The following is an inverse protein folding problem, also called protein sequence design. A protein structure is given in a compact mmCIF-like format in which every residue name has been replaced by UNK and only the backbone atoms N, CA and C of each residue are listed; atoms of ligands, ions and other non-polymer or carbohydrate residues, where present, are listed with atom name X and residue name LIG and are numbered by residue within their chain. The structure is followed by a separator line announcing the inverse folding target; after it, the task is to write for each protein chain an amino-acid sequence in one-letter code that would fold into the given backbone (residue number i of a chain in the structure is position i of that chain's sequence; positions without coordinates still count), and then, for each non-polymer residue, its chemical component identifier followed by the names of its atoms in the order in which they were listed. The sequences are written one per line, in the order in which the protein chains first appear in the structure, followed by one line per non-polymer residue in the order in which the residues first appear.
data_IF_890823316200
#
_entry.id   IF_890823316200
#
_cell.length_a   1.000
_cell.length_b   1.000
_cell.length_c   1.000
_cell.angle_alpha   90.00
_cell.angle_beta   90.00
_cell.angle_gamma   90.00
#
_symmetry.space_group_name_H-M   'P 1'
#
loop_
_entity.id
_entity.type
_entity.pdbx_description
1 polymer ?
#
# COMPACT_ATOMS: atom_id res chain seq x y z
N UNK A 1 1.33 16.59 -1.51
CA UNK A 1 1.08 15.86 -0.32
C UNK A 1 2.10 16.23 0.48
N UNK A 2 1.71 16.70 1.58
CA UNK A 2 3.31 17.51 1.90
C UNK A 2 4.40 17.13 2.63
N UNK A 3 5.94 16.68 2.24
CA UNK A 3 6.77 16.09 3.07
C UNK A 3 7.30 17.66 3.90
N UNK A 4 6.57 16.54 5.31
CA UNK A 4 7.29 17.31 6.37
C UNK A 4 9.06 16.88 6.52
N UNK A 5 9.91 17.55 6.62
CA UNK A 5 10.87 17.61 6.24
C UNK A 5 12.09 17.41 7.74
N UNK A 6 11.78 16.33 8.20
CA UNK A 6 12.88 16.17 9.94
C UNK A 6 14.37 16.34 9.70
N UNK A 7 14.57 17.77 9.84
CA UNK A 7 16.09 18.23 10.33
C UNK A 7 16.95 17.36 11.78
N UNK A 8 17.65 16.97 11.85
CA UNK A 8 18.32 16.86 13.26
C UNK A 8 18.54 17.79 14.10
N UNK A 9 18.41 18.12 15.65
CA UNK A 9 18.56 19.31 16.28
C UNK A 9 19.47 19.68 16.11
N UNK A 10 19.95 20.67 15.99
CA UNK A 10 20.92 21.94 16.40
C UNK A 10 20.61 21.77 18.19
N UNK A 11 21.22 21.40 18.86
CA UNK A 11 21.53 21.03 19.77
C UNK A 11 20.76 21.78 20.91
N UNK A 12 19.49 21.65 22.12
CA UNK A 12 19.07 22.30 23.23
C UNK A 12 17.78 23.30 22.86
N UNK A 13 16.86 22.96 23.36
CA UNK A 13 16.03 23.30 23.25
C UNK A 13 14.28 22.56 23.37
N UNK A 14 12.87 23.29 22.82
CA UNK A 14 11.81 22.57 23.20
C UNK A 14 11.61 21.79 22.31
N UNK A 15 12.67 22.18 20.83
CA UNK A 15 12.21 21.06 19.45
C UNK A 15 13.01 19.67 19.76
N UNK A 16 13.99 19.43 20.75
CA UNK A 16 14.84 18.56 20.89
C UNK A 16 13.51 17.52 21.61
N UNK A 17 12.77 18.27 22.49
CA UNK A 17 11.83 17.52 23.53
C UNK A 17 10.60 17.19 21.82
N UNK A 18 10.13 17.92 21.22
CA UNK A 18 9.06 17.79 20.77
C UNK A 18 9.35 16.97 19.12
N UNK A 19 10.97 16.56 19.05
CA UNK A 19 11.35 15.48 17.91
C UNK A 19 11.43 14.18 18.73
N UNK A 20 11.71 14.38 20.03
CA UNK A 20 11.45 12.62 20.82
C UNK A 20 10.31 12.45 21.00
N UNK A 21 9.22 13.22 21.23
CA UNK A 21 7.96 12.68 21.48
C UNK A 21 7.36 12.27 20.11
N UNK A 22 7.82 12.98 18.93
CA UNK A 22 7.16 12.48 17.82
C UNK A 22 8.17 11.16 17.20
N UNK A 23 9.25 10.99 17.39
CA UNK A 23 9.56 10.00 17.51
C UNK A 23 9.46 8.75 18.01
N UNK A 24 8.83 8.60 19.05
CA UNK A 24 8.14 7.97 20.24
C UNK A 24 6.97 7.38 19.82
N UNK A 25 6.19 8.45 19.24
CA UNK A 25 4.74 8.17 19.04
C UNK A 25 4.60 7.80 17.33
N UNK A 26 5.50 7.83 16.68
CA UNK A 26 5.92 7.05 15.33
C UNK A 26 6.48 5.54 15.81
N UNK A 27 6.96 5.46 16.39
CA UNK A 27 7.70 3.83 16.34
C UNK A 27 6.55 3.66 17.38
N UNK A 28 5.49 4.06 18.30
CA UNK A 28 4.43 2.93 18.83
C UNK A 28 3.34 2.95 17.89
N UNK A 29 2.93 3.63 16.97
CA UNK A 29 2.10 3.40 15.45
C UNK A 29 2.74 2.79 14.77
N UNK A 30 3.98 2.28 14.52
CA UNK A 30 4.92 1.30 13.34
C UNK A 30 4.76 -0.16 14.17
N UNK A 31 4.87 -0.12 15.70
CA UNK A 31 4.30 -1.41 16.32
C UNK A 31 3.04 -1.73 16.37
N UNK A 32 2.13 -1.05 16.34
CA UNK A 32 0.67 -1.48 16.07
C UNK A 32 0.28 -1.65 14.67
N UNK A 33 1.08 -1.10 13.70
CA UNK A 33 1.01 -1.73 12.41
C UNK A 33 2.31 -3.17 12.10
N UNK A 34 2.86 -3.31 12.93
CA UNK A 34 3.43 -4.58 12.56
C UNK A 34 2.44 -5.58 13.48
N UNK A 35 1.89 -5.42 14.46
CA UNK A 35 1.11 -6.36 15.07
C UNK A 35 -0.11 -6.53 14.20
N UNK A 36 -0.57 -5.83 13.65
CA UNK A 36 -1.86 -5.57 12.41
C UNK A 36 -1.24 -6.96 11.52
N UNK A 37 -0.38 -6.30 11.31
CA UNK A 37 0.46 -6.85 9.25
C UNK A 37 0.60 -8.45 9.97
N UNK A 38 1.34 -8.87 11.05
CA UNK A 38 1.24 -10.20 12.09
C UNK A 38 0.36 -10.84 12.19
N UNK A 39 -1.02 -10.41 12.63
CA UNK A 39 -2.29 -10.84 13.04
C UNK A 39 -2.93 -11.31 11.30
N UNK A 40 -2.94 -10.40 10.80
CA UNK A 40 -3.58 -10.67 9.30
C UNK A 40 -2.47 -11.77 8.79
N UNK A 41 -1.37 -11.51 8.83
CA UNK A 41 -0.44 -12.70 8.30
C UNK A 41 -0.72 -14.13 8.31
N UNK A 42 -1.53 -14.31 9.75
CA UNK A 42 -1.75 -15.90 10.32
C UNK A 42 -3.50 -16.06 9.83
N UNK A 43 -4.77 -15.06 9.10
CA UNK A 43 -5.35 -15.58 8.05
C UNK A 43 -5.26 -15.64 6.88
N UNK A 44 -4.24 -15.36 6.18
CA UNK A 44 -3.67 -15.15 4.66
C UNK A 44 -2.81 -15.86 4.28
N UNK A 45 -2.61 -17.41 5.33
CA UNK A 45 -1.94 -18.22 5.05
C UNK A 45 -1.85 -18.90 3.31
N UNK A 46 -1.08 -19.23 2.23
CA UNK A 46 0.17 -19.08 2.50
C UNK A 46 1.15 -17.99 2.58
N UNK A 47 0.74 -17.26 2.31
CA UNK A 47 1.35 -15.44 2.21
C UNK A 47 1.98 -15.48 3.38
N UNK A 48 3.32 -15.16 3.28
CA UNK A 48 4.41 -14.24 4.22
C UNK A 48 4.45 -12.81 4.44
N UNK A 49 4.31 -12.41 5.52
CA UNK A 49 4.37 -10.67 5.53
C UNK A 49 6.32 -10.14 5.59
N UNK A 50 6.52 -9.49 4.83
CA UNK A 50 7.70 -9.05 4.83
C UNK A 50 7.92 -7.52 5.92
N UNK A 51 9.20 -7.13 6.25
CA UNK A 51 9.09 -5.90 7.02
C UNK A 51 8.31 -5.02 6.72
N UNK A 52 7.58 -4.30 7.57
CA UNK A 52 6.98 -3.31 7.45
C UNK A 52 7.73 -2.16 7.93
N UNK A 53 7.66 -0.93 6.76
CA UNK A 53 8.75 -0.07 6.21
C UNK A 53 8.75 0.97 7.58
N UNK A 54 10.19 1.43 7.51
CA UNK A 54 10.25 2.38 7.95
C UNK A 54 9.59 3.73 8.65
N UNK A 55 9.54 4.53 9.67
CA UNK A 55 8.82 5.60 9.59
C UNK A 55 9.61 6.71 9.42
N UNK A 56 11.11 6.30 9.25
CA UNK A 56 12.23 7.76 9.01
C UNK A 56 13.20 6.96 7.82
N UNK A 57 13.54 7.99 6.84
CA UNK A 57 14.36 7.08 5.95
C UNK A 57 15.96 7.98 6.38
N UNK A 58 16.96 7.47 5.97
CA UNK A 58 18.44 7.78 6.18
C UNK A 58 18.88 9.69 5.75
N UNK A 59 17.61 10.17 5.42
CA UNK A 59 17.48 11.79 5.11
C UNK A 59 16.98 12.19 6.13
N UNK A 60 16.30 11.36 7.20
CA UNK A 60 15.46 12.05 8.13
C UNK A 60 14.02 12.69 7.89
N UNK A 61 13.35 11.80 6.84
CA UNK A 61 12.20 12.69 6.44
C UNK A 61 11.01 11.91 6.99
N UNK A 62 10.25 12.35 7.69
CA UNK A 62 8.96 11.56 8.57
C UNK A 62 7.85 10.87 7.21
N UNK A 63 7.79 9.75 7.61
CA UNK A 63 6.89 9.07 6.33
C UNK A 63 5.54 8.64 6.90
N UNK A 64 4.34 9.59 6.96
CA UNK A 64 3.68 9.01 7.44
C UNK A 64 2.78 8.08 7.17
N UNK A 65 3.33 7.32 6.47
CA UNK A 65 2.68 6.09 5.68
C UNK A 65 3.41 4.67 5.80
N UNK A 66 2.89 3.89 7.20
CA UNK A 66 3.38 2.43 7.06
C UNK A 66 2.83 1.30 5.52
N UNK A 67 3.88 0.74 5.09
CA UNK A 67 3.26 -0.66 4.19
C UNK A 67 4.18 -1.77 4.78
N UNK A 68 3.17 -2.95 4.43
CA UNK A 68 3.94 -4.16 4.63
C UNK A 68 3.58 -5.06 3.36
N UNK A 69 4.25 -5.54 2.62
CA UNK A 69 4.10 -6.57 1.45
C UNK A 69 3.81 -8.16 1.81
N UNK A 70 2.98 -9.00 0.93
CA UNK A 70 2.79 -10.28 1.78
C UNK A 70 3.28 -11.17 0.18
N UNK A 71 3.80 -11.70 0.04
CA UNK A 71 4.31 -12.77 -0.55
C UNK A 71 4.15 -13.83 -0.43
N UNK A 72 4.05 -15.29 -1.65
CA UNK A 72 4.23 -16.53 -1.93
C UNK A 72 5.38 -16.93 -1.44
N UNK A 73 5.78 -17.93 -0.54
CA UNK A 73 7.34 -18.45 -0.44
C UNK A 73 7.58 -19.26 -2.23
N UNK A 74 7.44 -18.90 -3.16
CA UNK A 74 7.83 -18.89 -4.88
C UNK A 74 8.02 -17.47 -4.84
N UNK A 75 7.32 -16.54 -4.90
CA UNK A 75 7.30 -15.25 -5.13
C UNK A 75 8.97 -14.69 -5.17
N UNK A 76 9.13 -14.39 -6.55
CA UNK A 76 10.55 -13.19 -6.41
C UNK A 76 10.49 -11.90 -5.97
N UNK A 77 11.71 -11.50 -5.43
CA UNK A 77 11.07 -10.13 -4.83
C UNK A 77 11.01 -8.91 -5.71
N UNK A 78 11.12 -9.49 -7.10
CA UNK A 78 10.58 -8.35 -7.96
C UNK A 78 9.39 -8.54 -8.82
N UNK A 79 8.63 -9.47 -8.30
CA UNK A 79 6.94 -10.06 -8.38
C UNK A 79 6.10 -8.77 -8.36
N UNK A 80 4.83 -8.95 -9.02
CA UNK A 80 3.38 -8.26 -8.18
C UNK A 80 3.57 -9.21 -6.40
N UNK A 81 3.08 -8.08 -5.73
CA UNK A 81 2.62 -8.91 -4.44
C UNK A 81 1.68 -8.07 -3.94
N UNK A 82 0.93 -8.69 -2.62
CA UNK A 82 -0.47 -7.65 -2.27
C UNK A 82 0.27 -7.45 -0.81
N UNK A 83 -0.38 -5.61 -0.75
CA UNK A 83 0.03 -5.11 0.32
C UNK A 83 -0.97 -4.55 1.18
N UNK A 84 -0.20 -4.15 2.52
CA UNK A 84 -1.27 -3.09 3.33
C UNK A 84 -0.67 -1.78 3.58
N UNK A 85 -1.98 -0.89 3.55
CA UNK A 85 -0.58 0.75 3.36
C UNK A 85 -1.62 1.49 4.17
N UNK A 86 -1.10 2.15 5.06
CA UNK A 86 -2.16 3.12 5.91
C UNK A 86 -1.88 4.19 5.22
N UNK A 87 -3.70 5.15 4.62
CA UNK A 87 -3.61 6.10 3.81
C UNK A 87 -4.44 6.80 4.67
N UNK A 88 -4.24 8.32 4.70
CA UNK A 88 -5.70 9.50 4.95
C UNK A 88 -4.81 10.27 5.95
N UNK A 89 -5.74 10.92 6.63
CA UNK A 89 -5.26 12.61 7.47
C UNK A 89 -5.84 12.06 8.81
N UNK A 90 -5.18 12.50 10.10
CA UNK A 90 -6.22 12.39 11.11
C UNK A 90 -7.48 12.04 11.21
N UNK A 91 -8.30 13.13 10.56
CA UNK A 91 -9.86 13.16 10.04
C UNK A 91 -10.43 11.85 9.86
N UNK A 92 -9.32 11.46 8.70
CA UNK A 92 -10.32 10.10 7.70
C UNK A 92 -9.01 9.22 7.28
N UNK A 93 -8.55 8.51 7.71
CA UNK A 93 -7.85 7.51 7.73
C UNK A 93 -8.55 5.62 7.47
N UNK A 94 -6.99 4.74 6.90
CA UNK A 94 -7.40 3.55 6.80
C UNK A 94 -6.36 2.75 6.58
N UNK A 95 -6.33 1.64 6.20
CA UNK A 95 -5.59 0.78 5.61
C UNK A 95 -6.38 0.10 4.59
N UNK A 96 -5.58 -0.37 3.05
CA UNK A 96 -5.49 -0.40 2.18
C UNK A 96 -5.15 -1.47 1.33
N UNK A 97 -5.70 -2.23 1.02
CA UNK A 97 -5.28 -3.28 0.28
C UNK A 97 -4.80 -3.55 -1.04
N UNK A 98 -3.66 -3.45 -1.35
CA UNK A 98 -3.37 -3.07 -2.85
C UNK A 98 -2.44 -4.17 -3.69
N UNK A 99 -2.63 -4.39 -4.94
CA UNK A 99 -2.35 -5.19 -5.85
C UNK A 99 -1.32 -4.26 -6.47
N UNK A 100 0.15 -4.85 -5.86
CA UNK A 100 1.46 -3.64 -6.38
C UNK A 100 2.51 -4.68 -6.70
N UNK A 101 3.57 -3.29 -7.03
CA UNK A 101 5.30 -3.41 -6.96
C UNK A 101 5.82 -3.19 -5.98
N UNK A 102 6.67 -3.11 -5.40
CA UNK A 102 8.04 -2.67 -4.40
C UNK A 102 8.47 -1.51 -5.63
N UNK A 103 8.71 -0.11 -5.23
CA UNK A 103 9.05 0.58 -6.23
C UNK A 103 10.08 1.25 -6.26
N UNK A 104 11.26 0.49 -5.76
CA UNK A 104 12.78 0.53 -5.73
C UNK A 104 12.86 -0.28 -6.82
N UNK A 105 12.58 -1.27 -6.87
CA UNK A 105 13.47 -2.42 -7.97
C UNK A 105 12.18 -2.85 -9.20
N UNK A 106 12.19 -1.10 -9.74
CA UNK A 106 11.34 -1.41 -11.21
C UNK A 106 12.39 -1.88 -12.60
N UNK A 107 11.97 -2.80 -12.90
CA UNK A 107 12.35 -3.23 -14.61
C UNK A 107 11.58 -3.62 -15.32
N UNK A 108 11.33 -2.72 -16.24
CA UNK A 108 10.04 -2.95 -17.43
C UNK A 108 9.24 -4.30 -17.80
N UNK A 109 9.82 -5.21 -17.50
CA UNK A 109 9.52 -6.65 -16.88
C UNK A 109 8.35 -6.83 -15.55
N UNK A 110 8.74 -6.06 -14.38
CA UNK A 110 8.13 -5.81 -13.31
C UNK A 110 6.43 -4.85 -13.60
N UNK A 111 6.84 -4.24 -14.70
CA UNK A 111 5.36 -3.08 -15.20
C UNK A 111 4.24 -3.84 -15.91
N UNK A 112 5.15 -4.59 -17.20
CA UNK A 112 4.36 -5.37 -17.89
C UNK A 112 3.33 -6.39 -16.96
N UNK A 113 4.00 -6.96 -16.20
CA UNK A 113 3.22 -7.90 -14.94
C UNK A 113 2.27 -7.24 -14.18
N UNK A 114 2.66 -5.80 -13.93
CA UNK A 114 1.81 -5.19 -12.81
C UNK A 114 0.69 -4.77 -13.50
N UNK A 115 0.45 -4.64 -14.90
CA UNK A 115 -0.79 -4.12 -15.73
C UNK A 115 -1.72 -5.17 -15.88
N UNK A 116 -1.22 -6.75 -15.67
CA UNK A 116 -2.39 -7.60 -15.88
C UNK A 116 -3.05 -7.57 -15.24
N UNK A 117 -2.98 -6.99 -14.17
CA UNK A 117 -4.75 -7.07 -13.45
C UNK A 117 -5.76 -5.92 -14.11
N UNK A 118 -5.41 -5.51 -15.40
CA UNK A 118 -6.45 -5.25 -15.96
C UNK A 118 -7.48 -6.13 -17.28
N UNK A 119 -6.40 -7.52 -17.06
CA UNK A 119 -7.41 -8.78 -17.66
C UNK A 119 -8.54 -9.09 -16.70
N UNK A 120 -8.54 -8.35 -15.56
CA UNK A 120 -10.04 -8.72 -14.62
C UNK A 120 -10.57 -8.12 -14.33
N UNK A 121 -11.81 -8.56 -14.69
CA UNK A 121 -13.28 -7.63 -14.72
C UNK A 121 -13.22 -6.72 -13.30
N UNK A 122 -13.70 -6.01 -12.87
CA UNK A 122 -13.42 -4.95 -11.89
C UNK A 122 -14.78 -4.25 -11.21
N UNK A 123 -14.96 -4.14 -9.95
CA UNK A 123 -16.26 -3.91 -9.10
C UNK A 123 -16.11 -2.75 -8.24
N UNK A 124 -17.09 -1.94 -7.73
CA UNK A 124 -16.87 -1.64 -6.15
C UNK A 124 -16.65 -2.80 -5.33
N UNK A 125 -16.12 -2.73 -3.97
CA UNK A 125 -15.51 -1.52 -3.59
C UNK A 125 -14.25 -1.25 -4.37
N UNK A 126 -13.40 -1.97 -4.82
CA UNK A 126 -12.00 -1.96 -5.33
C UNK A 126 -12.24 -1.03 -6.80
N UNK A 127 -11.03 -0.06 -6.83
CA UNK A 127 -10.69 1.21 -7.32
C UNK A 127 -9.37 1.10 -8.07
N UNK A 128 -8.96 2.03 -9.37
CA UNK A 128 -7.89 2.04 -9.65
C UNK A 128 -7.02 3.29 -9.10
N UNK A 129 -5.26 2.82 -8.93
CA UNK A 129 -4.55 3.75 -8.70
C UNK A 129 -3.69 3.64 -9.90
N UNK A 130 -3.77 5.04 -10.96
CA UNK A 130 -3.07 5.38 -12.31
C UNK A 130 -2.20 5.97 -12.55
N UNK A 131 -1.18 5.18 -12.68
CA UNK A 131 0.17 6.69 -13.17
C UNK A 131 0.48 6.49 -14.43
N UNK A 132 0.13 7.83 -14.45
CA UNK A 132 0.85 8.52 -15.96
C UNK A 132 1.45 9.76 -15.89
N UNK A 133 2.45 10.03 -16.69
CA UNK A 133 3.27 11.32 -16.37
C UNK A 133 4.03 11.56 -15.05
N UNK A 134 4.29 10.71 -14.34
CA UNK A 134 4.84 10.47 -12.88
C UNK A 134 3.88 10.69 -11.87
N UNK A 135 2.68 11.32 -12.53
CA UNK A 135 1.54 12.03 -11.37
C UNK A 135 0.86 10.33 -11.10
N UNK A 136 0.06 10.46 -9.72
CA UNK A 136 -0.93 9.12 -9.18
C UNK A 136 -2.52 9.62 -9.24
N UNK A 137 -3.45 9.40 -10.04
CA UNK A 137 -4.62 9.45 -9.23
C UNK A 137 -5.67 8.16 -9.49
N UNK A 138 -6.81 8.54 -8.76
CA UNK A 138 -7.53 7.66 -8.69
C UNK A 138 -8.66 7.69 -9.98
N UNK A 139 -9.32 6.46 -9.96
CA UNK A 139 -10.29 5.92 -11.28
C UNK A 139 -11.36 4.41 -10.54
N UNK A 140 -12.72 5.29 -10.53
CA UNK A 140 -13.34 4.28 -10.01
C UNK A 140 -13.52 2.65 -10.72
N UNK A 141 -13.34 1.65 -9.89
CA UNK A 141 -13.68 0.48 -10.77
C UNK A 141 -14.31 -0.18 -10.93
N UNK A 142 -14.53 0.23 -12.56
CA UNK A 142 -15.98 -0.10 -13.67
C UNK A 142 -15.02 -0.62 -14.99
N UNK A 143 -16.10 -1.46 -15.35
CA UNK A 143 -15.21 -1.97 -17.11
C UNK A 143 -15.61 -0.97 -18.23
N UNK A 144 -15.60 0.21 -17.84
CA UNK A 144 -15.91 1.49 -18.71
C UNK A 144 -14.06 1.90 -18.44
N UNK A 145 -13.77 2.20 -17.38
CA UNK A 145 -12.56 2.55 -16.84
C UNK A 145 -11.69 1.51 -17.19
N UNK A 146 -11.85 0.17 -16.57
CA UNK A 146 -10.86 -1.02 -17.02
C UNK A 146 -10.63 -1.11 -18.64
N UNK A 147 -11.97 -0.62 -19.58
CA UNK A 147 -11.51 -0.57 -21.15
C UNK A 147 -10.54 0.43 -21.33
N UNK A 148 -10.58 1.83 -20.79
CA UNK A 148 -9.85 2.55 -21.12
C UNK A 148 -8.45 2.49 -20.74
N UNK A 149 -8.22 2.13 -19.64
CA UNK A 149 -6.93 1.69 -18.94
C UNK A 149 -6.35 0.70 -19.86
N UNK A 150 -6.54 -0.30 -20.62
CA UNK A 150 -5.96 -1.25 -21.21
C UNK A 150 -5.66 -0.58 -22.62
N UNK A 151 -6.44 0.63 -23.35
CA UNK A 151 -6.01 1.07 -25.01
C UNK A 151 -4.96 2.28 -24.06
N UNK A 152 -4.99 2.70 -23.18
CA UNK A 152 -3.67 3.37 -22.19
C UNK A 152 -2.70 3.29 -22.18
N UNK A 153 -2.81 1.79 -21.73
CA UNK A 153 -1.61 1.04 -21.34
C UNK A 153 -0.60 0.81 -22.48
N UNK A 154 -1.91 0.13 -23.90
CA UNK A 154 -1.14 -0.57 -25.18
C UNK A 154 -0.61 0.74 -25.67
N UNK A 155 -1.26 1.61 -25.80
CA UNK A 155 -0.41 2.90 -26.50
C UNK A 155 0.71 3.78 -25.47
N UNK A 156 1.38 3.44 -24.45
CA UNK A 156 2.04 3.62 -23.37
C UNK A 156 1.96 4.97 -22.86
N UNK A 157 0.84 5.78 -22.60
CA UNK A 157 0.41 6.70 -22.00
C UNK A 157 0.33 6.58 -20.41
N UNK A 158 -0.24 5.62 -19.75
CA UNK A 158 -0.50 4.72 -18.60
C UNK A 158 0.74 3.99 -18.65
N UNK A 159 1.54 4.23 -18.01
CA UNK A 159 2.86 3.13 -17.40
C UNK A 159 2.29 2.16 -16.26
N UNK A 160 1.75 2.43 -14.97
CA UNK A 160 1.92 1.24 -14.20
C UNK A 160 -0.01 1.53 -13.70
N UNK A 161 -1.35 0.61 -13.78
CA UNK A 161 -2.19 -0.15 -12.74
C UNK A 161 -2.20 -0.52 -11.58
N UNK A 162 -2.61 0.06 -10.27
CA UNK A 162 -2.87 -0.40 -8.83
C UNK A 162 -4.15 -1.04 -9.24
N UNK A 163 -4.40 -2.00 -8.49
CA UNK A 163 -6.06 -2.13 -7.66
C UNK A 163 -6.25 -1.86 -6.10
N UNK A 164 -7.29 -1.12 -5.80
CA UNK A 164 -7.24 -1.14 -4.09
C UNK A 164 -8.82 -0.71 -3.85
N UNK A 165 -8.61 -1.63 -2.72
CA UNK A 165 -9.63 -1.90 -1.21
C UNK A 165 -9.37 -0.87 -0.23
N UNK A 166 -10.10 0.53 0.13
CA UNK A 166 -9.96 0.76 1.33
C UNK A 166 -10.69 0.25 2.66
N UNK A 167 -10.13 0.12 3.48
CA UNK A 167 -10.63 -0.24 4.69
C UNK A 167 -10.42 0.92 5.85
N UNK A 168 -11.14 1.47 6.18
CA UNK A 168 -11.43 2.73 7.27
C UNK A 168 -11.49 2.17 8.13
N UNK A 169 -10.53 3.34 9.09
CA UNK A 169 -10.02 3.26 10.78
C UNK A 169 -11.45 3.91 11.07
N UNK A 170 -12.17 3.31 12.71
CA UNK A 170 -13.02 3.95 13.08
C UNK A 170 -12.44 4.30 14.76
N UNK A 171 -13.04 5.12 15.52
CA UNK A 171 -12.51 4.96 16.31
C UNK A 171 -13.06 3.52 17.70
N UNK A 172 -14.11 3.45 17.66
CA UNK A 172 -15.03 2.49 17.77
C UNK A 172 -14.11 0.99 17.59
N UNK A 173 -14.20 0.65 16.47
CA UNK A 173 -14.19 -0.62 15.76
C UNK A 173 -13.22 -1.68 16.65
N UNK A 174 -13.05 -2.74 16.75
CA UNK A 174 -12.08 -3.48 17.58
C UNK A 174 -11.26 -4.01 16.56
N UNK A 175 -10.22 -3.96 17.16
CA UNK A 175 -8.76 -4.70 15.98
C UNK A 175 -9.94 -6.21 15.11
N UNK A 176 -10.04 -7.12 15.89
CA UNK A 176 -10.33 -8.56 14.91
C UNK A 176 -11.41 -7.85 14.02
N UNK A 177 -12.36 -6.86 14.04
CA UNK A 177 -13.23 -6.49 12.75
C UNK A 177 -12.45 -5.99 11.97
N UNK A 178 -11.38 -5.61 12.53
CA UNK A 178 -10.59 -4.89 11.05
C UNK A 178 -9.55 -5.87 10.52
N UNK A 179 -9.24 -6.77 11.31
CA UNK A 179 -8.16 -7.65 10.42
C UNK A 179 -9.19 -8.63 9.48
N UNK A 180 -10.61 -8.40 10.07
CA UNK A 180 -11.51 -9.66 9.34
C UNK A 180 -11.78 -9.07 7.95
N UNK A 181 -12.06 -7.07 8.12
CA UNK A 181 -12.28 -6.66 6.75
C UNK A 181 -11.18 -6.77 5.92
N UNK A 182 -9.44 -6.61 6.78
CA UNK A 182 -8.42 -6.42 5.83
C UNK A 182 -8.65 -8.12 5.35
N UNK A 183 -8.91 -8.79 5.83
CA UNK A 183 -8.80 -10.34 4.98
C UNK A 183 -9.90 -10.40 4.49
N UNK A 184 -11.12 -9.98 4.40
CA UNK A 184 -12.14 -10.35 3.00
C UNK A 184 -11.76 -9.23 2.24
N UNK A 185 -10.68 -7.71 1.99
CA UNK A 185 -10.18 -7.22 0.82
C UNK A 185 -9.04 -8.22 0.08
N UNK A 186 -8.66 -8.71 1.38
CA UNK A 186 -6.90 -9.21 0.51
C UNK A 186 -7.35 -10.76 -0.03
N UNK A 187 -8.76 -11.34 -0.29
CA UNK A 187 -9.29 -12.29 -0.65
C UNK A 187 -9.86 -12.11 -1.90
N UNK A 188 -10.58 -10.79 -1.99
CA UNK A 188 -11.27 -9.84 -3.09
C UNK A 188 -9.91 -9.60 -3.87
N UNK A 189 -8.93 -9.36 -3.39
CA UNK A 189 -7.81 -8.74 -4.40
C UNK A 189 -7.00 -10.24 -5.15
N UNK A 190 -6.93 -11.26 -4.87
CA UNK A 190 -6.44 -12.41 -5.13
C UNK A 190 -6.58 -12.60 -6.73
N UNK A 191 -7.87 -12.47 -7.33
CA UNK A 191 -7.91 -12.98 -8.78
C UNK A 191 -7.13 -11.98 -9.81
N UNK A 192 -6.68 -10.52 -9.10
CA UNK A 192 -5.69 -9.89 -9.83
C UNK A 192 -4.58 -9.82 -9.00
N UNK A 193 -4.10 -10.40 -8.26
CA UNK A 193 -2.92 -10.99 -7.78
C UNK A 193 -2.34 -12.21 -8.83
N UNK A 194 -3.37 -13.01 -8.75
CA UNK A 194 -3.35 -14.19 -9.78
C UNK A 194 -3.04 -14.03 -11.07
N UNK A 195 -3.57 -12.93 -11.79
CA UNK A 195 -3.58 -12.76 -13.52
C UNK A 195 -1.99 -12.05 -13.70
N UNK A 196 -1.36 -11.57 -12.28
CA UNK A 196 0.12 -10.84 -12.95
C UNK A 196 1.03 -12.14 -12.69
N UNK A 197 0.77 -13.45 -11.98
CA UNK A 197 1.94 -14.82 -12.30
C UNK A 197 1.76 -15.40 -13.45
N UNK A 198 0.62 -15.24 -14.14
CA UNK A 198 0.45 -15.83 -15.79
C UNK A 198 1.48 -14.93 -16.51
#
# INVERSE_FOLDING_TARGET
MDQVEFSLPIVNGEYALFMNDLRNIAQAARNEFIIISQELAKKIVPFQAERVSQWMNQAQICRPHFWCYYRLPSDHQDDVAIAIRLYGIPEQFGISVEVSIVERKRSEHSLSKQNKVLNQPISAPLYYIVQENGNNYRMNGTEENRQLLVEQVKIGRVRKVLIKQDIPITAQQPVEQLLDELTEAFINLLPYYEVTKK
#
